data_IF_715986263064
#
_entry.id   IF_715986263064
#
_cell.length_a   1.000
_cell.length_b   1.000
_cell.length_c   1.000
_cell.angle_alpha   90.00
_cell.angle_beta   90.00
_cell.angle_gamma   90.00
#
_symmetry.space_group_name_H-M   'P 1'
#
loop_
_entity.id
_entity.type
_entity.pdbx_description
1 polymer ?
#
# COMPACT_ATOMS: atom_id res chain seq x y z
N UNK A 1 -5.33 10.45 -12.37
CA UNK A 1 -4.96 9.44 -11.58
C UNK A 1 -4.76 8.93 -10.27
N UNK A 2 -4.85 7.31 -9.39
CA UNK A 2 -4.36 7.31 -8.09
C UNK A 2 -4.28 5.80 -8.29
N UNK A 3 -2.64 6.05 -7.04
CA UNK A 3 -1.86 4.47 -6.79
C UNK A 3 -1.79 4.44 -5.67
N UNK A 4 -2.82 3.08 -4.79
CA UNK A 4 -2.84 2.78 -4.14
C UNK A 4 -1.80 2.04 -3.95
N UNK A 5 -0.64 2.39 -2.71
CA UNK A 5 0.63 1.84 -2.66
C UNK A 5 0.97 0.94 -0.87
N UNK A 6 0.48 0.10 -0.65
CA UNK A 6 0.93 -0.51 0.12
C UNK A 6 2.86 -0.51 0.84
N UNK A 7 2.96 0.54 1.89
CA UNK A 7 4.19 0.83 2.66
C UNK A 7 4.60 0.03 3.37
N UNK A 8 4.91 -1.39 3.18
CA UNK A 8 5.37 -1.90 3.67
C UNK A 8 6.63 -3.13 3.39
N UNK A 9 6.60 -3.05 1.84
CA UNK A 9 7.73 -3.61 1.24
C UNK A 9 8.85 -2.90 0.55
N UNK A 10 9.46 -2.43 0.54
CA UNK A 10 10.77 -1.04 -0.19
C UNK A 10 10.50 -1.71 -2.18
N UNK A 11 10.15 -2.97 -2.63
CA UNK A 11 9.94 -3.53 -3.94
C UNK A 11 8.92 -2.86 -4.26
N UNK A 12 7.42 -2.56 -3.82
CA UNK A 12 6.30 -2.47 -3.72
C UNK A 12 6.49 -1.22 -4.01
N UNK A 13 7.20 -0.45 -3.19
CA UNK A 13 6.90 1.36 -3.19
C UNK A 13 7.93 1.59 -4.33
N UNK A 14 8.84 1.20 -5.03
CA UNK A 14 9.83 1.38 -5.89
C UNK A 14 9.19 1.19 -7.33
N UNK A 15 7.91 -0.39 -7.05
CA UNK A 15 7.71 -0.14 -8.54
C UNK A 15 6.52 0.42 -8.94
N UNK A 16 5.68 1.01 -7.88
CA UNK A 16 4.91 1.98 -7.76
C UNK A 16 5.14 3.11 -8.17
N UNK A 17 6.24 3.33 -7.70
CA UNK A 17 6.75 4.95 -8.14
C UNK A 17 7.34 4.79 -9.55
N UNK A 18 7.89 3.86 -10.19
CA UNK A 18 8.26 3.83 -11.63
C UNK A 18 6.84 4.01 -12.49
N UNK A 19 6.33 3.27 -12.10
CA UNK A 19 4.72 3.24 -12.62
C UNK A 19 4.09 4.94 -12.71
N UNK A 20 3.87 5.71 -11.87
CA UNK A 20 3.61 6.43 -10.93
C UNK A 20 4.76 7.76 -12.69
N UNK A 21 5.97 7.84 -12.35
CA UNK A 21 6.53 8.46 -12.56
C UNK A 21 6.22 8.47 -14.50
N UNK A 22 6.41 6.85 -15.17
CA UNK A 22 6.09 6.55 -16.24
C UNK A 22 4.82 7.33 -17.03
N UNK A 23 3.36 7.31 -15.41
CA UNK A 23 2.57 7.88 -16.33
C UNK A 23 2.31 9.36 -16.46
N UNK A 24 3.29 10.01 -15.11
CA UNK A 24 3.56 11.53 -15.05
C UNK A 24 4.93 11.74 -15.91
N UNK A 25 5.47 11.43 -16.69
CA UNK A 25 6.25 11.63 -17.98
C UNK A 25 5.10 11.38 -19.42
N UNK A 26 4.14 10.52 -19.27
CA UNK A 26 3.73 10.70 -20.40
C UNK A 26 2.50 11.84 -20.36
N UNK A 27 2.05 12.39 -19.16
CA UNK A 27 1.42 14.19 -19.02
C UNK A 27 -0.32 13.43 -18.17
N UNK A 28 0.45 12.38 -17.61
CA UNK A 28 -1.18 12.18 -16.39
C UNK A 28 -0.72 13.09 -15.66
N UNK A 29 -1.72 13.45 -14.63
CA UNK A 29 -1.57 13.91 -13.41
C UNK A 29 -1.94 12.72 -12.41
N UNK A 30 -0.73 12.62 -11.19
CA UNK A 30 -0.80 11.26 -10.54
C UNK A 30 -0.54 11.47 -9.39
N UNK A 31 -1.41 10.73 -8.35
CA UNK A 31 -1.22 11.18 -6.80
C UNK A 31 -0.89 9.68 -5.82
N UNK A 32 -0.08 9.05 -5.91
CA UNK A 32 0.49 7.63 -5.08
C UNK A 32 -0.07 8.27 -3.40
N UNK A 33 -0.99 7.70 -3.24
CA UNK A 33 -1.51 7.28 -2.16
C UNK A 33 -0.78 6.11 -1.05
N UNK A 34 -0.08 7.02 -0.21
CA UNK A 34 1.00 5.99 0.33
C UNK A 34 0.50 4.99 1.80
N UNK A 35 -0.25 3.66 2.28
CA UNK A 35 -1.30 3.51 3.04
C UNK A 35 0.13 2.75 3.93
N UNK A 36 0.73 3.48 5.41
CA UNK A 36 1.76 2.73 6.11
C UNK A 36 0.80 2.18 7.03
N UNK A 37 0.95 1.03 6.78
CA UNK A 37 0.33 -0.17 8.13
C UNK A 37 1.42 -0.63 9.13
N UNK A 38 2.67 -0.21 9.16
CA UNK A 38 3.80 0.00 10.45
C UNK A 38 4.05 1.05 10.86
N UNK A 39 4.66 0.73 12.29
CA UNK A 39 5.01 1.97 12.30
C UNK A 39 6.80 2.35 12.08
N UNK A 40 7.23 3.33 12.00
CA UNK A 40 8.77 3.54 11.48
C UNK A 40 8.40 3.43 9.82
N UNK A 41 7.36 3.02 9.38
CA UNK A 41 7.42 3.25 7.51
C UNK A 41 8.27 3.91 7.01
N UNK A 42 9.52 4.26 6.95
CA UNK A 42 10.38 5.50 6.29
C UNK A 42 9.59 5.25 4.37
N UNK A 43 8.94 6.29 4.11
CA UNK A 43 9.05 6.02 2.20
C UNK A 43 10.11 6.83 1.69
N UNK A 44 10.89 7.54 2.05
CA UNK A 44 11.91 8.56 1.44
C UNK A 44 12.54 7.69 0.98
N UNK A 45 13.00 6.32 1.13
CA UNK A 45 13.82 5.87 0.73
C UNK A 45 14.05 5.66 -0.96
N UNK A 46 13.02 6.01 -1.48
CA UNK A 46 12.73 6.36 -3.04
C UNK A 46 12.63 7.29 -3.25
N UNK A 47 13.65 8.38 -4.20
CA UNK A 47 13.22 9.36 -4.77
C UNK A 47 12.69 9.29 -6.03
N UNK A 48 11.17 10.02 -5.88
CA UNK A 48 9.87 10.40 -6.53
C UNK A 48 9.75 10.99 -7.21
N UNK A 49 10.01 11.37 -8.21
CA UNK A 49 9.78 12.59 -9.50
C UNK A 49 9.01 13.35 -8.48
N UNK A 50 9.13 15.34 -8.78
CA UNK A 50 8.82 15.69 -8.11
C UNK A 50 7.16 16.31 -8.73
N UNK A 51 6.57 16.01 -10.21
CA UNK A 51 5.75 15.83 -10.73
C UNK A 51 4.43 14.71 -10.28
N UNK A 52 4.93 13.66 -9.36
CA UNK A 52 4.00 12.92 -9.24
C UNK A 52 3.05 13.44 -7.26
N UNK A 53 2.40 13.49 -7.23
CA UNK A 53 1.75 13.64 -6.08
C UNK A 53 1.78 12.50 -4.78
N UNK A 54 1.93 13.00 -3.65
CA UNK A 54 2.19 11.81 -2.97
C UNK A 54 1.10 12.63 -1.33
N UNK A 55 0.12 11.51 -1.20
CA UNK A 55 -0.39 11.22 0.04
C UNK A 55 -0.16 10.47 0.97
N UNK A 56 -0.02 10.54 2.07
CA UNK A 56 0.39 9.63 3.09
C UNK A 56 -0.90 9.85 3.96
N UNK A 57 -1.36 8.04 4.39
CA UNK A 57 -2.42 7.17 5.24
C UNK A 57 -1.33 6.90 6.13
N UNK A 58 -1.83 7.04 7.21
CA UNK A 58 -1.27 6.55 8.46
C UNK A 58 -2.25 5.44 9.27
N UNK A 59 -1.81 4.40 8.56
CA UNK A 59 -2.90 3.23 8.62
C UNK A 59 -2.39 2.04 9.57
N UNK A 60 -1.74 2.78 10.87
CA UNK A 60 -0.57 1.59 11.25
C UNK A 60 -1.63 0.65 12.25
N UNK A 61 -1.42 -0.37 12.71
CA UNK A 61 -2.15 -1.10 13.88
C UNK A 61 -0.95 -1.40 15.05
N UNK A 62 -0.24 -0.56 15.05
CA UNK A 62 0.94 -0.36 16.12
C UNK A 62 1.48 -1.44 16.58
N UNK A 63 2.49 -2.09 14.99
CA UNK A 63 3.69 -2.86 14.88
C UNK A 63 4.81 -2.20 14.39
N UNK A 64 5.76 -2.72 14.93
CA UNK A 64 6.99 -1.76 14.20
C UNK A 64 7.67 -2.33 13.40
N UNK A 65 8.03 -1.15 12.55
CA UNK A 65 8.53 -2.13 11.06
C UNK A 65 9.87 -2.97 11.49
N UNK A 66 11.03 -3.12 12.52
CA UNK A 66 12.01 -3.49 12.86
C UNK A 66 11.74 -4.65 13.07
N UNK A 67 10.41 -4.80 14.31
CA UNK A 67 9.96 -6.38 14.48
C UNK A 67 9.83 -6.63 13.51
N UNK A 68 8.69 -6.32 12.68
CA UNK A 68 8.19 -7.28 11.70
C UNK A 68 9.51 -7.82 10.67
N UNK A 69 10.14 -7.18 10.59
CA UNK A 69 11.45 -7.77 9.91
C UNK A 69 12.56 -8.53 10.28
N UNK A 70 12.45 -8.47 11.73
CA UNK A 70 13.70 -9.13 12.19
C UNK A 70 13.04 -10.99 12.63
N UNK A 71 11.54 -10.78 12.56
CA UNK A 71 10.84 -12.06 12.65
C UNK A 71 10.84 -12.77 11.22
N UNK A 72 10.75 -12.23 9.92
CA UNK A 72 10.91 -12.45 8.39
C UNK A 72 12.12 -13.10 8.42
N UNK A 73 13.45 -12.00 9.12
CA UNK A 73 14.68 -12.82 8.85
C UNK A 73 15.44 -14.09 9.34
N UNK A 74 14.50 -14.21 10.50
CA UNK A 74 14.64 -15.71 10.95
C UNK A 74 14.13 -17.11 10.22
N UNK A 75 13.63 -16.98 8.87
CA UNK A 75 12.97 -17.96 8.01
C UNK A 75 12.91 -17.79 6.69
N UNK A 76 12.89 -16.59 6.36
CA UNK A 76 13.21 -15.98 4.94
C UNK A 76 14.10 -17.04 3.73
N UNK A 77 15.22 -17.32 4.71
CA UNK A 77 16.18 -18.10 3.72
C UNK A 77 16.20 -19.28 4.17
N UNK A 78 15.12 -20.28 4.50
CA UNK A 78 15.16 -21.65 4.62
C UNK A 78 13.86 -22.14 3.68
N UNK A 79 14.21 -23.07 3.53
CA UNK A 79 13.37 -23.88 2.76
C UNK A 79 12.26 -24.18 3.63
N UNK A 80 10.83 -23.93 3.47
CA UNK A 80 10.27 -24.38 4.55
C UNK A 80 8.63 -24.36 3.83
N UNK A 81 7.72 -26.23 3.92
CA UNK A 81 7.03 -26.28 3.61
C UNK A 81 5.75 -24.89 4.03
N UNK A 82 4.96 -24.69 3.16
CA UNK A 82 3.47 -23.61 3.35
C UNK A 82 2.74 -24.56 4.36
N UNK A 83 3.02 -25.39 4.83
CA UNK A 83 2.31 -25.74 6.02
C UNK A 83 3.22 -25.45 7.55
N UNK A 84 4.57 -25.35 7.38
CA UNK A 84 5.66 -24.61 8.75
C UNK A 84 4.82 -23.81 9.79
N UNK A 85 4.45 -24.42 10.88
CA UNK A 85 3.97 -23.13 11.51
C UNK A 85 4.52 -22.05 12.16
N UNK A 86 5.65 -21.68 11.47
CA UNK A 86 6.28 -20.58 11.50
C UNK A 86 6.02 -19.60 9.89
N UNK A 87 6.04 -20.51 8.86
CA UNK A 87 5.33 -19.75 7.54
C UNK A 87 3.90 -19.17 7.78
N UNK A 88 3.15 -20.51 8.54
CA UNK A 88 1.71 -19.84 8.56
C UNK A 88 1.21 -18.98 9.51
N UNK A 89 2.09 -18.93 10.63
CA UNK A 89 2.40 -17.57 11.43
C UNK A 89 2.48 -16.85 10.95
N UNK A 90 3.31 -16.14 10.24
CA UNK A 90 3.92 -15.19 9.65
C UNK A 90 2.66 -14.81 8.65
N UNK A 91 2.28 -15.78 7.78
CA UNK A 91 1.08 -15.55 7.08
C UNK A 91 -0.16 -15.02 7.95
N UNK A 92 -0.64 -14.92 8.64
CA UNK A 92 -2.05 -15.28 9.41
C UNK A 92 -1.66 -13.96 10.21
N UNK A 93 -0.13 -13.29 10.30
CA UNK A 93 0.20 -11.76 10.96
C UNK A 93 0.03 -11.02 9.81
N UNK A 94 0.39 -10.89 8.77
CA UNK A 94 0.38 -10.50 7.91
C UNK A 94 -0.61 -10.04 6.95
N UNK A 95 -2.01 -10.98 7.21
CA UNK A 95 -3.22 -10.83 6.75
C UNK A 95 -3.92 -9.90 8.02
N UNK A 96 -3.47 -10.11 8.82
CA UNK A 96 -4.06 -9.49 10.08
C UNK A 96 -3.70 -8.00 10.05
N UNK A 97 -2.73 -7.59 9.50
CA UNK A 97 -2.01 -6.45 9.51
C UNK A 97 -2.51 -5.65 8.20
N UNK A 98 -2.63 -6.35 7.14
CA UNK A 98 -3.77 -6.01 6.00
C UNK A 98 -5.00 -5.90 6.61
N UNK A 99 -5.89 -6.87 7.10
CA UNK A 99 -7.09 -6.10 7.57
C UNK A 99 -6.91 -5.57 8.50
N UNK A 100 -5.97 -5.42 9.36
CA UNK A 100 -6.03 -3.83 10.50
C UNK A 100 -5.52 -2.76 9.61
N UNK A 101 -4.77 -2.35 9.05
CA UNK A 101 -4.56 -1.30 8.38
C UNK A 101 -5.92 -0.56 7.46
N UNK A 102 -6.38 -2.18 6.86
CA UNK A 102 -7.52 -1.40 5.93
C UNK A 102 -8.99 -0.77 6.73
N UNK A 103 -9.14 -1.56 8.42
CA UNK A 103 -9.74 -1.03 8.86
C UNK A 103 -9.83 0.54 9.17
N UNK A 104 -8.34 0.85 9.93
CA UNK A 104 -7.80 2.28 10.24
C UNK A 104 -8.01 2.92 8.87
N UNK A 105 -7.93 2.30 7.26
CA UNK A 105 -8.01 3.49 6.50
C UNK A 105 -9.86 3.59 6.25
N UNK A 106 -10.63 3.15 6.56
CA UNK A 106 -11.58 2.88 6.71
C UNK A 106 -12.34 3.18 7.52
N UNK A 107 -11.76 4.14 9.27
CA UNK A 107 -12.16 5.30 9.88
C UNK A 107 -12.08 6.11 9.43
N UNK A 108 -10.64 6.04 8.66
CA UNK A 108 -10.17 7.73 8.25
C UNK A 108 -11.28 8.44 7.16
N UNK A 109 -12.36 9.04 7.81
CA UNK A 109 -13.51 9.86 7.52
C UNK A 109 -12.78 11.31 6.48
N UNK A 110 -12.13 11.99 7.16
CA UNK A 110 -10.93 12.77 6.31
C UNK A 110 -10.47 12.30 4.72
N UNK A 111 -9.74 11.62 5.04
CA UNK A 111 -9.01 11.12 3.69
C UNK A 111 -10.22 10.51 2.48
N UNK A 112 -11.50 9.74 3.10
CA UNK A 112 -12.67 9.41 2.15
C UNK A 112 -13.04 10.86 1.38
N UNK A 113 -13.11 11.55 2.42
CA UNK A 113 -13.95 13.32 1.16
C UNK A 113 -12.82 13.40 0.68
N UNK A 114 -11.09 13.25 1.17
CA UNK A 114 -10.52 14.29 0.14
C UNK A 114 -10.44 12.83 -0.92
N UNK A 115 -10.24 11.79 -0.78
CA UNK A 115 -10.33 10.96 -2.10
C UNK A 115 -11.49 11.05 -3.08
N UNK A 116 -12.96 11.28 -2.65
CA UNK A 116 -13.97 11.39 -3.47
C UNK A 116 -14.18 12.88 -4.09
N UNK A 117 -13.74 14.13 -3.34
CA UNK A 117 -13.09 15.30 -3.70
C UNK A 117 -12.16 15.33 -4.72
N UNK A 118 -11.24 14.93 -4.87
CA UNK A 118 -9.94 14.55 -6.24
C UNK A 118 -10.78 14.21 -7.52
N UNK A 119 -11.79 13.43 -7.81
CA UNK A 119 -12.44 12.62 -8.59
C UNK A 119 -11.27 12.28 -9.79
N UNK A 120 -10.86 11.42 -9.30
CA UNK A 120 -10.35 10.62 -10.10
C UNK A 120 -10.77 9.49 -11.29
N UNK A 121 -9.81 9.53 -12.18
CA UNK A 121 -10.71 8.95 -13.57
C UNK A 121 -10.27 7.37 -13.84
N UNK A 122 -9.25 7.29 -12.82
CA UNK A 122 -8.40 5.68 -12.90
C UNK A 122 -7.89 5.77 -11.52
N UNK A 123 -7.55 4.11 -11.05
CA UNK A 123 -7.05 3.72 -10.17
C UNK A 123 -6.31 2.39 -10.40
N UNK A 124 -5.01 2.18 -9.60
CA UNK A 124 -4.17 1.41 -9.56
C UNK A 124 -4.59 0.78 -8.08
N UNK A 125 -4.42 -0.60 -8.13
CA UNK A 125 -4.49 -1.39 -6.67
C UNK A 125 -3.21 -2.36 -7.08
N UNK A 126 -2.25 -2.85 -5.60
CA UNK A 126 -1.92 -3.78 -5.38
C UNK A 126 -2.63 -5.03 -5.42
N UNK A 127 -2.75 -6.39 -6.37
CA UNK A 127 -3.10 -7.65 -6.45
C UNK A 127 -3.31 -7.87 -4.92
N UNK A 128 -2.16 -7.93 -3.81
CA UNK A 128 -2.25 -8.69 -2.48
C UNK A 128 -3.26 -7.62 -1.63
N UNK A 129 -3.60 -6.25 -1.62
CA UNK A 129 -4.04 -5.15 -0.60
C UNK A 129 -5.84 -5.19 -2.07
N UNK A 130 -6.66 -5.89 -0.85
CA UNK A 130 -8.12 -5.58 -0.94
C UNK A 130 -9.00 -4.38 -1.27
N UNK A 131 -7.54 -3.82 -0.03
CA UNK A 131 -9.23 -2.96 0.70
C UNK A 131 -9.11 -1.30 -0.23
N UNK A 132 -7.87 -0.94 -0.94
CA UNK A 132 -8.45 0.00 -2.50
C UNK A 132 -9.34 -0.31 -3.23
N UNK A 133 -9.73 -1.80 -3.15
CA UNK A 133 -11.73 -1.89 -4.09
C UNK A 133 -12.49 -1.27 -3.45
N UNK A 134 -12.19 -1.44 -2.05
CA UNK A 134 -13.73 -0.91 -1.50
C UNK A 134 -13.63 0.97 -1.78
N UNK A 135 -12.34 1.31 -1.49
CA UNK A 135 -12.08 3.00 -1.83
C UNK A 135 -12.31 3.47 -2.98
N UNK A 136 -12.03 2.84 -4.42
CA UNK A 136 -12.01 3.21 -5.41
C UNK A 136 -13.55 2.57 -5.68
N UNK A 137 -15.12 1.91 -5.10
CA UNK A 137 -16.22 2.02 -5.08
C UNK A 137 -16.92 3.56 -4.34
N UNK A 138 -16.53 3.27 -3.47
CA UNK A 138 -17.33 4.86 -2.36
C UNK A 138 -16.61 5.73 -3.48
N UNK A 139 -15.53 5.96 -3.81
CA UNK A 139 -14.82 7.40 -4.38
C UNK A 139 -15.60 7.82 -6.00
N UNK A 140 -15.90 6.64 -6.47
CA UNK A 140 -16.85 6.31 -7.64
C UNK A 140 -15.97 6.61 -8.45
N UNK A 141 -14.59 6.19 -8.59
CA UNK A 141 -13.91 5.89 -9.38
C UNK A 141 -14.32 5.06 -10.62
N UNK A 142 -14.40 5.51 -11.88
CA UNK A 142 -14.47 4.83 -12.80
C UNK A 142 -14.24 3.42 -13.45
N UNK A 143 -12.65 3.56 -13.40
CA UNK A 143 -11.65 2.63 -13.56
C UNK A 143 -11.34 2.11 -13.05
N UNK A 144 -10.54 1.08 -12.90
CA UNK A 144 -9.44 0.25 -12.09
C UNK A 144 -8.40 -0.68 -12.51
N UNK A 145 -7.10 -0.86 -12.16
CA UNK A 145 -5.99 -1.81 -12.74
C UNK A 145 -5.45 -3.00 -11.48
N UNK A 146 -5.34 -3.92 -11.37
CA UNK A 146 -4.33 -4.63 -10.32
C UNK A 146 -2.73 -4.50 -11.03
N UNK A 147 -2.35 -4.15 -10.48
CA UNK A 147 -1.07 -4.29 -10.21
C UNK A 147 -0.64 -5.52 -9.59
N UNK A 148 0.58 -6.56 -10.05
CA UNK A 148 1.28 -7.30 -9.53
C UNK A 148 2.53 -7.48 -9.56
#
# INVERSE_FOLDING_TARGET
>A
MVLFVPNIANSQVIFSSRVAETLARAGHDVTMVMISALDGAESKFVKIMEEVKVHYVNASVGLDRKEFLAEQEEFMFQDLPMWDRRVRESMNRMFSLFIGSCRKVLENKEFHDWLAGEKFDLAFSYVFNLCPIGLIYRAKIPAWIWLN
#
